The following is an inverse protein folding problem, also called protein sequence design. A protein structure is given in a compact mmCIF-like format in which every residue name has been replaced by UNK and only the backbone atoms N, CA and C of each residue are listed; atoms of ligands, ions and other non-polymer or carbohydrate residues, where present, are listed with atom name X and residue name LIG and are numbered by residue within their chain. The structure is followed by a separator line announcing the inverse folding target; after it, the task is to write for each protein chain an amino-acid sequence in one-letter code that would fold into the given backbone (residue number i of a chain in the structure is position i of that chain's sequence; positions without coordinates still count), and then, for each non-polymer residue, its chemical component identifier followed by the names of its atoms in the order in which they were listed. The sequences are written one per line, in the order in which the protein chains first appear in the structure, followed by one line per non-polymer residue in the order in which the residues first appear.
data_IF_160135894504
#
_entry.id   IF_160135894504
#
_cell.length_a   1.000
_cell.length_b   1.000
_cell.length_c   1.000
_cell.angle_alpha   90.00
_cell.angle_beta   90.00
_cell.angle_gamma   90.00
#
_symmetry.space_group_name_H-M   'P 1'
#
loop_
_entity.id
_entity.type
_entity.pdbx_description
1 polymer ?
#
# COMPACT_ATOMS: atom_id res chain seq x y z
N UNK A 1 -16.71 48.07 0.16
CA UNK A 1 -17.13 47.27 1.11
C UNK A 1 -15.73 46.65 0.65
N UNK A 2 -14.78 45.54 1.64
CA UNK A 2 -14.08 44.75 1.41
C UNK A 2 -14.82 43.75 1.47
N UNK A 3 -14.87 42.88 0.62
CA UNK A 3 -15.38 41.35 0.69
C UNK A 3 -14.92 40.52 1.57
N UNK A 4 -15.77 39.42 2.03
CA UNK A 4 -15.28 37.95 2.93
C UNK A 4 -14.31 37.49 2.55
N UNK A 5 -13.96 37.33 1.04
CA UNK A 5 -12.90 36.54 0.01
C UNK A 5 -12.22 37.63 -0.69
N UNK A 6 -10.90 37.20 -0.66
CA UNK A 6 -10.37 38.33 -1.67
C UNK A 6 -9.88 37.18 -2.76
N UNK A 7 -9.79 37.40 -3.73
CA UNK A 7 -8.91 36.69 -5.11
C UNK A 7 -7.81 36.37 -5.23
N UNK A 8 -7.31 34.94 -5.09
CA UNK A 8 -5.85 34.58 -5.49
C UNK A 8 -5.89 33.94 -7.06
N UNK A 9 -4.79 33.82 -7.15
CA UNK A 9 -4.24 33.07 -8.21
C UNK A 9 -4.00 31.93 -8.13
N UNK A 10 -3.43 31.09 -9.08
CA UNK A 10 -3.03 29.71 -9.04
C UNK A 10 -1.64 30.02 -8.43
N UNK A 11 -1.08 31.14 -8.60
CA UNK A 11 0.41 31.37 -8.19
C UNK A 11 0.15 31.36 -6.82
N UNK A 12 -0.82 32.35 -6.22
CA UNK A 12 -0.63 32.54 -4.89
C UNK A 12 -1.22 31.33 -3.94
N UNK A 13 -1.85 30.44 -4.76
CA UNK A 13 -2.06 29.00 -3.81
C UNK A 13 -0.92 28.40 -3.89
N UNK A 14 -0.09 28.31 -4.89
CA UNK A 14 0.79 26.79 -5.09
C UNK A 14 1.98 27.83 -4.23
N UNK A 15 2.35 29.29 -4.32
CA UNK A 15 2.84 29.86 -2.96
C UNK A 15 2.66 29.55 -1.43
N UNK A 16 1.32 29.75 -1.48
CA UNK A 16 0.75 29.14 -0.19
C UNK A 16 1.19 28.00 0.01
N UNK A 17 0.89 26.87 -0.79
CA UNK A 17 1.05 25.02 -0.66
C UNK A 17 2.59 25.47 -0.38
N UNK A 18 3.44 26.01 -0.88
CA UNK A 18 4.42 25.67 -0.64
C UNK A 18 5.45 25.73 0.68
N UNK A 19 5.20 27.22 1.06
CA UNK A 19 5.21 27.54 2.27
C UNK A 19 5.10 26.76 3.51
N UNK A 20 3.55 26.66 3.46
CA UNK A 20 2.96 25.34 4.25
C UNK A 20 3.97 24.33 4.65
N UNK A 21 4.38 24.01 3.53
CA UNK A 21 4.67 22.39 4.10
C UNK A 21 5.31 22.28 4.89
N UNK A 22 5.56 21.39 5.79
CA UNK A 22 6.49 21.20 6.72
C UNK A 22 7.48 20.83 6.56
N UNK A 23 8.44 21.80 6.85
CA UNK A 23 9.87 21.01 6.83
C UNK A 23 10.36 20.03 6.90
N UNK A 24 10.08 19.53 8.14
CA UNK A 24 10.69 18.01 8.65
C UNK A 24 10.33 17.25 7.56
N UNK A 25 8.97 17.17 7.06
CA UNK A 25 8.76 16.57 6.24
C UNK A 25 8.89 16.56 4.35
N UNK A 26 8.74 17.35 4.31
CA UNK A 26 9.76 17.87 3.09
C UNK A 26 11.34 17.18 3.09
N UNK A 27 12.30 17.68 3.97
CA UNK A 27 13.45 16.44 4.19
C UNK A 27 13.30 15.01 4.02
N UNK A 28 12.51 14.97 5.39
CA UNK A 28 11.95 13.19 5.02
C UNK A 28 12.08 12.56 3.79
N UNK A 29 10.88 13.57 2.88
CA UNK A 29 10.76 12.70 1.75
C UNK A 29 11.82 12.99 0.25
N UNK A 30 12.73 14.18 0.57
CA UNK A 30 13.99 14.20 -0.15
C UNK A 30 14.69 12.78 -0.06
N UNK A 31 15.14 12.65 1.41
CA UNK A 31 15.69 11.80 1.67
C UNK A 31 15.63 10.19 1.49
N UNK A 32 14.32 9.90 1.72
CA UNK A 32 13.42 8.77 0.29
C UNK A 32 13.66 8.68 -0.40
N UNK A 33 13.15 9.78 -1.32
CA UNK A 33 13.16 9.63 -2.69
C UNK A 33 14.38 9.16 -3.06
N UNK A 34 15.88 9.82 -2.94
CA UNK A 34 17.34 10.00 -2.84
C UNK A 34 17.45 8.22 -2.58
N UNK A 35 16.65 7.41 -2.30
CA UNK A 35 16.88 6.11 -2.13
C UNK A 35 16.59 5.27 -3.07
N UNK A 36 15.52 5.79 -3.25
CA UNK A 36 14.57 4.88 -4.31
C UNK A 36 15.13 5.35 -5.49
N UNK A 37 15.09 6.23 -5.29
CA UNK A 37 16.03 6.75 -7.52
C UNK A 37 17.37 6.28 -7.35
N UNK A 38 17.91 5.95 -6.42
CA UNK A 38 19.57 5.28 -6.50
C UNK A 38 19.25 3.83 -6.85
N UNK A 39 18.17 3.00 -5.99
CA UNK A 39 17.72 1.87 -6.54
C UNK A 39 17.20 1.77 -8.00
N UNK A 40 16.46 2.63 -8.33
CA UNK A 40 15.76 2.35 -10.14
C UNK A 40 17.05 2.29 -10.79
N UNK A 41 18.37 3.56 -10.42
CA UNK A 41 19.71 3.35 -11.35
C UNK A 41 20.07 1.95 -11.55
N UNK A 42 20.57 1.44 -10.64
CA UNK A 42 20.84 0.07 -10.23
C UNK A 42 19.93 -0.89 -10.81
N UNK A 43 18.61 -0.51 -11.19
CA UNK A 43 18.27 -1.56 -12.30
C UNK A 43 18.08 -0.81 -13.08
N UNK A 44 18.82 0.03 -14.09
CA UNK A 44 18.95 0.94 -14.81
C UNK A 44 17.90 1.77 -15.83
N UNK A 45 16.90 2.02 -14.58
CA UNK A 45 16.15 3.12 -14.64
C UNK A 45 15.84 4.37 -14.23
N UNK A 46 16.52 5.05 -15.34
CA UNK A 46 16.59 6.54 -15.29
C UNK A 46 15.67 7.89 -15.76
N UNK A 47 14.49 7.41 -15.77
CA UNK A 47 13.36 7.89 -16.00
C UNK A 47 12.92 8.56 -14.66
N UNK A 48 12.05 10.05 -14.66
CA UNK A 48 11.68 10.32 -13.29
C UNK A 48 9.96 9.25 -13.04
N UNK A 49 10.01 9.23 -12.12
CA UNK A 49 9.17 8.66 -10.99
C UNK A 49 7.74 8.97 -11.97
N UNK A 50 7.54 10.19 -11.89
CA UNK A 50 5.99 10.45 -12.50
C UNK A 50 5.75 9.95 -14.22
N UNK A 51 6.92 9.69 -15.06
CA UNK A 51 6.93 9.22 -16.04
C UNK A 51 6.75 7.58 -16.57
N UNK A 52 6.83 7.06 -15.14
CA UNK A 52 6.79 5.52 -15.18
C UNK A 52 5.26 5.13 -15.13
N UNK A 53 4.71 4.21 -15.82
CA UNK A 53 3.87 3.52 -15.97
C UNK A 53 3.30 2.71 -14.39
N UNK A 54 2.10 2.90 -14.17
CA UNK A 54 1.78 2.52 -12.97
C UNK A 54 2.30 1.01 -12.98
N UNK A 55 1.82 0.05 -13.38
CA UNK A 55 2.79 -1.24 -13.44
C UNK A 55 4.00 -1.47 -13.35
N UNK A 56 4.61 -1.00 -13.97
CA UNK A 56 6.27 -0.72 -13.59
C UNK A 56 6.60 -0.08 -12.39
N UNK A 57 6.22 1.10 -12.13
CA UNK A 57 6.70 1.37 -10.72
C UNK A 57 6.30 0.79 -9.55
N UNK A 58 4.77 0.20 -9.82
CA UNK A 58 4.61 -1.12 -8.73
C UNK A 58 5.85 -1.99 -8.70
N UNK A 59 6.24 -2.62 -9.82
CA UNK A 59 6.95 -3.74 -9.83
C UNK A 59 8.11 -3.28 -8.85
N UNK A 60 9.08 -1.97 -9.33
CA UNK A 60 10.32 -1.12 -8.93
C UNK A 60 10.28 -1.39 -7.74
N UNK A 61 9.06 -0.33 -6.95
CA UNK A 61 8.85 -0.26 -5.50
C UNK A 61 8.67 -1.21 -4.51
N UNK A 62 8.08 -2.46 -5.07
CA UNK A 62 7.71 -3.48 -4.45
C UNK A 62 8.93 -4.76 -4.46
N UNK A 63 10.44 -4.63 -5.30
CA UNK A 63 11.43 -5.02 -5.56
C UNK A 63 12.35 -4.19 -4.19
N UNK A 64 12.05 -2.51 -4.33
CA UNK A 64 13.07 -1.78 -3.65
C UNK A 64 12.67 -1.59 -2.24
N UNK A 65 11.29 -2.15 -1.81
CA UNK A 65 10.77 -2.50 -0.13
C UNK A 65 11.01 -4.28 0.12
N UNK A 66 11.34 -4.58 -0.77
CA UNK A 66 12.06 -6.03 -0.77
C UNK A 66 13.32 -6.35 -0.59
N UNK A 67 13.99 -5.33 -0.68
CA UNK A 67 15.41 -5.41 -1.27
C UNK A 67 16.41 -3.93 0.20
N UNK A 68 15.45 -3.16 0.19
CA UNK A 68 15.77 -2.19 0.78
C UNK A 68 16.59 -2.16 2.72
N UNK A 69 17.28 -1.86 3.16
CA UNK A 69 18.03 -2.17 4.07
C UNK A 69 19.16 -1.36 5.22
N UNK A 70 19.63 -1.61 6.17
CA UNK A 70 20.13 -0.24 6.72
C UNK A 70 21.41 -0.54 6.04
N UNK A 71 23.00 0.60 6.35
CA UNK A 71 23.96 0.10 6.11
C UNK A 71 24.56 -1.15 6.71
N UNK A 72 24.22 -1.91 8.01
CA UNK A 72 24.78 -3.07 8.43
C UNK A 72 23.70 -4.12 8.22
N UNK A 73 22.90 -3.86 6.99
CA UNK A 73 22.27 -5.25 6.82
C UNK A 73 20.96 -5.63 7.35
N UNK A 74 20.29 -4.48 8.55
CA UNK A 74 19.62 -4.83 9.26
C UNK A 74 18.48 -4.31 8.35
N UNK A 75 17.35 -5.09 9.14
CA UNK A 75 15.75 -4.75 8.57
C UNK A 75 14.94 -3.22 8.70
N UNK A 76 14.73 -2.64 7.89
CA UNK A 76 13.90 -1.24 8.12
C UNK A 76 12.42 -1.50 9.29
N UNK A 77 12.27 -1.06 9.78
CA UNK A 77 11.16 -1.11 10.75
C UNK A 77 9.54 -0.63 9.87
N UNK A 78 8.53 -1.90 10.05
CA UNK A 78 7.53 -1.31 8.81
C UNK A 78 6.84 0.06 8.81
N UNK A 79 6.95 1.12 10.31
CA UNK A 79 6.90 1.89 10.33
C UNK A 79 7.55 2.75 9.02
N UNK A 80 8.66 2.73 8.33
CA UNK A 80 9.56 3.45 7.79
C UNK A 80 10.05 3.12 6.73
N UNK A 81 9.32 1.39 6.46
CA UNK A 81 8.75 1.18 4.62
C UNK A 81 7.60 1.59 4.08
N UNK A 82 6.59 1.97 5.26
CA UNK A 82 5.37 3.01 4.73
C UNK A 82 5.68 4.10 4.66
N UNK A 83 6.85 4.62 4.84
CA UNK A 83 7.82 5.74 5.55
C UNK A 83 8.23 6.59 3.99
N UNK A 84 8.49 5.31 3.30
CA UNK A 84 9.15 5.35 1.92
C UNK A 84 7.86 5.23 1.03
N UNK A 85 6.36 4.23 1.14
CA UNK A 85 5.77 4.49 0.01
C UNK A 85 4.57 6.16 0.08
N UNK A 86 4.67 6.64 1.72
CA UNK A 86 4.29 7.91 1.48
C UNK A 86 4.85 8.89 1.25
N UNK A 87 5.82 9.10 1.14
CA UNK A 87 6.97 9.84 0.51
C UNK A 87 6.96 9.99 -1.30
N UNK A 88 7.07 8.71 -1.86
CA UNK A 88 6.77 8.04 -3.08
C UNK A 88 5.68 8.76 -3.47
N UNK A 89 4.40 8.68 -2.78
CA UNK A 89 2.53 9.13 -3.07
C UNK A 89 2.90 10.49 -2.78
N UNK A 90 3.57 11.23 -1.99
CA UNK A 90 3.41 12.76 -2.12
C UNK A 90 4.03 13.19 -3.05
N UNK A 91 4.96 12.87 -3.59
CA UNK A 91 6.02 13.24 -4.55
C UNK A 91 5.27 12.88 -5.81
N UNK A 92 4.52 11.94 -5.96
CA UNK A 92 3.61 11.52 -7.22
C UNK A 92 2.26 12.24 -7.31
N UNK A 93 1.79 13.19 -5.96
CA UNK A 93 0.81 13.84 -6.32
C UNK A 93 1.00 14.69 -6.87
N UNK A 94 2.68 15.31 -6.34
CA UNK A 94 2.45 16.98 -6.79
C UNK A 94 3.00 16.91 -7.84
N UNK A 95 3.44 16.31 -8.63
CA UNK A 95 3.59 16.31 -10.23
C UNK A 95 2.25 15.80 -11.03
N UNK A 96 1.18 16.05 -10.21
CA UNK A 96 0.08 15.37 -11.01
C UNK A 96 -0.38 13.57 -11.47
N UNK A 97 0.24 13.11 -10.39
CA UNK A 97 0.09 11.22 -11.44
C UNK A 97 -1.07 10.90 -11.02
N UNK A 98 -1.86 9.94 -12.01
CA UNK A 98 -3.04 9.71 -11.70
C UNK A 98 -3.46 8.89 -10.69
N UNK A 99 -2.29 7.70 -10.99
CA UNK A 99 -2.44 6.90 -9.84
C UNK A 99 -2.29 6.51 -8.27
N UNK A 100 -2.62 6.32 -7.55
CA UNK A 100 -1.99 6.16 -6.32
C UNK A 100 -1.68 5.13 -5.87
N UNK A 101 -0.27 4.96 -5.37
CA UNK A 101 0.20 3.88 -4.67
C UNK A 101 -0.82 3.11 -3.43
N UNK A 102 -1.35 3.61 -2.79
CA UNK A 102 -2.57 3.43 -1.70
C UNK A 102 -3.58 3.34 -2.01
N UNK A 103 -3.99 2.88 -3.93
CA UNK A 103 -5.02 2.94 -4.23
C UNK A 103 -6.12 1.61 -3.67
N UNK A 104 -5.23 0.78 -3.48
CA UNK A 104 -5.91 -0.84 -3.50
C UNK A 104 -6.90 -1.10 -2.38
N UNK A 105 -6.81 -0.34 -0.96
CA UNK A 105 -7.93 0.10 -0.17
C UNK A 105 -8.79 1.06 -0.26
N UNK A 106 -8.48 1.65 -0.65
CA UNK A 106 -9.44 3.16 -1.09
C UNK A 106 -10.42 2.86 -2.61
N UNK A 107 -9.75 2.16 -3.32
CA UNK A 107 -10.44 1.96 -4.23
C UNK A 107 -11.76 0.73 -3.92
N UNK A 108 -11.28 -0.17 -2.92
CA UNK A 108 -11.97 -1.80 -2.63
C UNK A 108 -13.00 -0.30 -1.56
N UNK A 109 -12.70 0.71 -0.64
CA UNK A 109 -13.93 1.16 0.20
C UNK A 109 -14.94 2.11 -1.05
N UNK A 110 -14.54 2.02 -2.19
CA UNK A 110 -15.14 3.21 -3.18
C UNK A 110 -15.96 3.21 -3.73
N UNK A 111 -15.75 1.39 -4.21
CA UNK A 111 -16.21 0.18 -4.36
C UNK A 111 -17.46 -0.70 -3.64
N UNK A 112 -17.34 -0.51 -2.22
CA UNK A 112 -17.79 -1.29 -1.06
C UNK A 112 -19.54 -0.94 -1.17
N UNK A 113 -20.62 -1.17 -1.34
CA UNK A 113 -22.27 -0.98 -1.07
C UNK A 113 -22.38 -0.14 0.43
N UNK A 114 -22.92 1.17 0.04
CA UNK A 114 -22.88 1.89 1.14
C UNK A 114 -22.84 1.83 2.79
N UNK A 115 -24.20 0.57 2.19
CA UNK A 115 -24.47 -0.05 3.48
C UNK A 115 -23.57 -1.14 4.33
N UNK A 116 -22.64 -1.10 4.19
CA UNK A 116 -21.31 -2.14 4.70
C UNK A 116 -20.26 -1.29 4.95
N UNK A 117 -20.72 0.21 4.89
CA UNK A 117 -19.69 1.31 5.62
C UNK A 117 -19.80 1.70 6.85
N UNK A 118 -20.52 1.10 7.52
CA UNK A 118 -20.48 0.87 9.08
C UNK A 118 -19.64 0.03 9.83
N UNK A 119 -19.39 0.51 11.28
CA UNK A 119 -18.62 -0.16 12.02
C UNK A 119 -19.38 -1.57 12.30
N UNK A 120 -18.08 -2.60 12.46
CA UNK A 120 -18.19 -4.12 12.55
C UNK A 120 -18.21 -4.48 11.50
N UNK A 121 -19.23 -3.78 10.15
CA UNK A 121 -18.80 -4.77 8.68
C UNK A 121 -17.79 -5.27 8.26
N UNK A 122 -17.89 -7.05 7.87
CA UNK A 122 -17.19 -7.50 7.37
C UNK A 122 -16.39 -6.87 6.25
N UNK A 123 -14.84 -7.13 6.35
CA UNK A 123 -14.18 -6.54 5.37
C UNK A 123 -13.66 -7.17 4.09
N UNK A 124 -14.05 -8.42 3.59
CA UNK A 124 -14.45 -9.05 2.56
C UNK A 124 -15.72 -9.23 2.47
N UNK A 125 -15.84 -8.90 1.39
CA UNK A 125 -16.95 -9.23 0.59
C UNK A 125 -16.90 -9.58 -0.16
N UNK A 126 -18.39 -10.50 -0.97
CA UNK A 126 -18.73 -11.51 -1.65
C UNK A 126 -18.37 -10.62 -3.10
N UNK A 127 -17.36 -11.26 -3.97
CA UNK A 127 -17.31 -10.98 -5.27
C UNK A 127 -18.72 -10.86 -5.71
N UNK A 128 -18.86 -10.00 -6.44
CA UNK A 128 -19.95 -10.33 -8.24
C UNK A 128 -18.99 -10.60 -8.76
N UNK A 129 -19.37 -12.05 -9.47
CA UNK A 129 -18.59 -12.68 -11.06
C UNK A 129 -19.50 -11.95 -12.16
N UNK A 130 -18.69 -10.39 -12.31
CA UNK A 130 -19.55 -9.86 -13.87
C UNK A 130 -18.05 -9.85 -14.64
N UNK A 131 -18.24 -9.71 -15.82
CA UNK A 131 -17.14 -9.26 -16.68
C UNK A 131 -16.74 -8.15 -16.39
N UNK A 132 -14.89 -8.39 -17.34
CA UNK A 132 -14.80 -7.22 -17.42
C UNK A 132 -15.58 -6.11 -18.06
N UNK A 133 -15.86 -5.83 -18.90
CA UNK A 133 -16.27 -4.98 -19.66
C UNK A 133 -17.50 -4.25 -18.37
N UNK A 134 -18.31 -5.24 -17.72
CA UNK A 134 -19.45 -4.93 -16.96
C UNK A 134 -18.83 -4.22 -15.58
N UNK A 135 -17.69 -4.39 -15.41
CA UNK A 135 -16.83 -3.71 -14.13
C UNK A 135 -16.14 -2.71 -14.41
N UNK A 136 -15.81 -2.60 -15.50
CA UNK A 136 -15.58 -1.30 -16.32
C UNK A 136 -16.58 -0.01 -16.19
N UNK A 137 -18.14 -0.37 -15.92
CA UNK A 137 -19.14 0.29 -15.86
C UNK A 137 -18.92 1.49 -14.66
N UNK A 138 -19.25 2.62 -14.89
CA UNK A 138 -19.28 3.16 -13.23
C UNK A 138 -20.58 2.90 -12.32
N UNK A 139 -21.65 2.17 -12.90
CA UNK A 139 -22.77 1.85 -11.86
C UNK A 139 -22.65 0.25 -11.66
N UNK A 140 -21.26 -0.43 -11.83
CA UNK A 140 -20.52 -1.94 -11.41
C UNK A 140 -21.24 -2.07 -9.90
N UNK A 141 -21.51 -3.19 -9.51
CA UNK A 141 -21.76 -3.68 -8.17
C UNK A 141 -20.49 -4.31 -8.28
N UNK A 142 -19.72 -4.31 -7.63
CA UNK A 142 -18.52 -5.01 -7.77
C UNK A 142 -18.50 -6.21 -6.37
N UNK A 143 -19.53 -5.79 -5.20
CA UNK A 143 -19.45 -7.26 -4.26
C UNK A 143 -20.97 -7.05 -3.85
N UNK A 144 -21.39 -7.79 -3.08
CA UNK A 144 -22.78 -8.36 -2.31
C UNK A 144 -22.37 -7.57 -1.12
N UNK A 145 -23.71 -7.42 -0.37
CA UNK A 145 -23.46 -7.03 0.90
C UNK A 145 -23.56 -8.24 2.06
N UNK A 146 -22.63 -9.50 1.59
CA UNK A 146 -22.55 -10.45 2.45
C UNK A 146 -20.97 -10.59 2.79
N UNK A 147 -20.71 -11.46 3.87
CA UNK A 147 -19.26 -11.91 3.64
C UNK A 147 -18.73 -12.97 2.93
N UNK A 148 -17.38 -12.63 2.54
CA UNK A 148 -16.90 -13.57 1.83
C UNK A 148 -16.56 -15.15 2.84
N UNK A 149 -17.10 -16.31 2.24
CA UNK A 149 -17.00 -17.57 2.43
C UNK A 149 -15.35 -17.83 2.99
N UNK A 150 -15.54 -18.71 4.28
CA UNK A 150 -14.26 -18.93 4.26
C UNK A 150 -13.36 -20.05 3.21
N UNK A 151 -14.16 -20.60 2.59
CA UNK A 151 -13.10 -21.49 1.62
C UNK A 151 -12.33 -20.14 0.31
N UNK A 152 -13.54 -19.14 0.13
CA UNK A 152 -12.51 -18.06 -0.43
C UNK A 152 -11.53 -17.74 -0.40
N UNK A 153 -11.49 -17.05 1.17
CA UNK A 153 -10.47 -16.45 1.74
C UNK A 153 -9.47 -17.49 2.23
N UNK A 154 -9.30 -18.86 2.61
CA UNK A 154 -8.65 -19.57 2.21
C UNK A 154 -7.26 -19.80 1.12
N UNK A 155 -8.41 -19.25 -0.25
CA UNK A 155 -7.79 -19.23 -1.31
C UNK A 155 -6.40 -17.89 -2.08
N UNK A 156 -7.55 -16.67 -1.38
CA UNK A 156 -6.65 -15.59 -1.79
C UNK A 156 -5.15 -15.33 -1.51
N UNK A 157 -5.08 -15.96 -0.36
CA UNK A 157 -2.96 -15.86 -0.46
C UNK A 157 -2.78 -16.51 -1.49
N UNK A 158 -3.23 -17.85 -1.33
CA UNK A 158 -2.39 -18.96 -3.15
C UNK A 158 -2.59 -18.45 -3.64
N UNK A 159 -3.59 -17.35 -4.19
CA UNK A 159 -3.45 -16.78 -5.74
C UNK A 159 -2.86 -15.71 -5.81
N UNK A 160 -3.02 -14.78 -4.92
CA UNK A 160 -1.56 -14.00 -4.56
C UNK A 160 -0.06 -14.27 -4.83
N UNK A 161 0.34 -15.01 -3.77
CA UNK A 161 1.63 -15.73 -4.17
C UNK A 161 1.94 -16.51 -5.84
N UNK A 162 0.83 -17.02 -6.26
CA UNK A 162 0.85 -17.54 -7.92
C UNK A 162 0.84 -15.84 -8.44
N UNK A 163 0.02 -15.12 -8.22
CA UNK A 163 0.27 -13.93 -9.32
C UNK A 163 1.56 -13.16 -9.09
N UNK A 164 2.00 -13.28 -7.99
CA UNK A 164 3.18 -12.46 -7.54
C UNK A 164 4.39 -13.41 -7.64
N UNK A 165 4.15 -14.10 -8.33
CA UNK A 165 5.60 -15.08 -9.03
C UNK A 165 6.49 -15.99 -7.69
N UNK A 166 5.78 -16.11 -7.02
CA UNK A 166 6.18 -16.95 -5.94
C UNK A 166 6.92 -18.19 -5.52
N UNK A 167 7.21 -18.24 -6.72
CA UNK A 167 8.08 -19.68 -7.07
C UNK A 167 8.51 -20.54 -5.76
N UNK A 168 7.48 -21.25 -5.25
CA UNK A 168 8.01 -22.20 -3.63
C UNK A 168 7.54 -24.33 -4.45
N UNK A 169 8.11 -24.46 -4.41
CA UNK A 169 7.97 -26.13 -4.08
C UNK A 169 6.49 -26.33 -2.99
N UNK A 170 6.22 -25.62 -2.58
CA UNK A 170 4.97 -25.94 -0.88
C UNK A 170 4.43 -24.56 -1.27
N UNK A 171 2.75 -25.32 -0.98
CA UNK A 171 1.99 -24.00 -1.06
C UNK A 171 2.03 -23.08 0.07
N UNK A 172 2.16 -21.75 -0.43
CA UNK A 172 2.05 -20.56 0.48
C UNK A 172 0.23 -20.22 0.79
N UNK A 173 0.35 -20.65 2.07
CA UNK A 173 -1.51 -20.36 2.54
C UNK A 173 -1.32 -19.96 3.70
N UNK A 174 -2.81 -19.27 3.85
CA UNK A 174 -2.11 -18.31 5.57
C UNK A 174 -2.01 -18.42 6.69
N UNK A 175 -2.18 -20.06 6.83
CA UNK A 175 -0.59 -20.99 7.86
C UNK A 175 -0.01 -21.08 7.75
N UNK A 176 0.80 -20.57 6.20
CA UNK A 176 1.94 -20.99 6.37
C UNK A 176 2.54 -19.34 6.68
N UNK A 177 1.71 -18.59 6.22
CA UNK A 177 1.92 -16.86 6.50
C UNK A 177 2.17 -16.83 7.82
N UNK A 178 1.44 -17.40 8.53
CA UNK A 178 1.21 -17.65 10.28
C UNK A 178 2.74 -17.83 10.57
N UNK A 179 2.83 -19.20 10.20
CA UNK A 179 4.00 -20.31 10.97
C UNK A 179 5.01 -18.66 10.65
N UNK A 180 5.77 -18.24 9.13
CA UNK A 180 6.53 -17.87 9.21
C UNK A 180 6.82 -16.05 9.93
N UNK A 181 5.47 -15.47 10.26
CA UNK A 181 5.54 -14.19 11.19
C UNK A 181 6.02 -14.62 12.55
N UNK A 182 5.25 -15.75 13.17
CA UNK A 182 5.67 -16.58 14.47
C UNK A 182 6.94 -16.69 14.63
N UNK A 183 7.72 -17.69 13.51
CA UNK A 183 9.13 -17.88 12.96
C UNK A 183 10.03 -16.30 13.24
N UNK A 184 9.52 -15.83 12.37
CA UNK A 184 10.59 -14.23 12.31
C UNK A 184 10.25 -13.25 13.55
N UNK A 185 9.26 -13.20 14.17
CA UNK A 185 9.26 -12.62 15.95
C UNK A 185 9.78 -13.18 16.45
N UNK A 186 9.96 -14.49 16.76
CA UNK A 186 11.14 -15.25 17.72
C UNK A 186 12.69 -14.86 17.35
N UNK A 187 12.83 -15.23 15.86
CA UNK A 187 14.25 -14.78 16.02
C UNK A 187 14.40 -13.12 16.04
N UNK A 188 13.64 -12.31 16.13
CA UNK A 188 13.77 -11.26 16.07
C UNK A 188 13.92 -10.86 17.78
N UNK A 189 13.65 -11.97 18.15
CA UNK A 189 13.60 -11.44 20.20
C UNK A 189 12.54 -11.09 20.97
N UNK A 190 11.38 -11.25 20.32
CA UNK A 190 10.40 -10.53 20.70
C UNK A 190 9.94 -11.77 21.47
N UNK A 191 9.28 -11.14 22.98
CA UNK A 191 8.76 -11.98 24.31
C UNK A 191 7.63 -13.33 23.51
N UNK A 192 8.02 -14.20 23.95
CA UNK A 192 6.48 -15.23 23.53
C UNK A 192 4.76 -14.76 24.10
N UNK A 193 4.94 -14.08 24.98
CA UNK A 193 3.62 -13.24 25.66
C UNK A 193 3.27 -12.08 24.17
N UNK A 194 3.78 -11.40 23.91
CA UNK A 194 3.66 -10.89 22.68
C UNK A 194 3.21 -11.37 21.40
N UNK A 195 4.16 -12.46 21.09
CA UNK A 195 3.74 -13.16 20.18
C UNK A 195 2.44 -14.25 20.09
N UNK A 196 2.08 -14.50 21.26
CA UNK A 196 0.44 -15.15 21.55
C UNK A 196 -0.03 -13.81 21.40
N UNK A 197 -0.08 -12.76 21.89
CA UNK A 197 -1.33 -11.37 21.43
C UNK A 197 -1.22 -10.90 20.15
N UNK A 198 -0.28 -10.98 19.83
CA UNK A 198 -0.21 -10.82 17.82
C UNK A 198 -0.70 -11.46 17.43
N UNK A 199 -0.54 -12.90 17.55
CA UNK A 199 -1.04 -14.28 16.46
C UNK A 199 -2.94 -14.43 17.49
N UNK A 200 -3.03 -14.35 17.87
CA UNK A 200 -4.06 -14.89 19.15
C UNK A 200 -4.27 -16.35 18.96
N UNK A 201 -2.82 -17.03 19.69
CA UNK A 201 -2.64 -18.26 20.59
C UNK A 201 -3.35 -18.27 21.92
N UNK A 202 -3.94 -19.59 21.82
CA UNK A 202 -4.69 -19.35 23.28
C UNK A 202 -3.66 -19.76 24.67
N UNK A 203 -2.77 -20.49 24.32
CA UNK A 203 -1.76 -20.60 25.25
C UNK A 203 -0.01 -20.52 24.50
N UNK A 204 0.77 -20.20 25.73
CA UNK A 204 2.23 -20.05 25.42
C UNK A 204 2.42 -21.50 24.57
#
# INVERSE_FOLDING_TARGET
MAGRFIFQTDTDVENFLNVEENKNTKRKTEGYLTLVLAFLATEKEYRKLEDLRPAHLDTYLSRFLLSVQKKLGEEYEPTTLRGFIASVERHLKKQGYSDSMITGYKLNMTKRPKETLVDGSPFYLTINNLSREKLALSSAKWFKPQPMGVNKLNTLMRDCAKAAGLGTDKQITNHSARKTLVQKLRDSDVPPTEIVQITGHKNL
#
